data_IF_058543485853
#
_entry.id   IF_058543485853
#
_cell.length_a   1.000
_cell.length_b   1.000
_cell.length_c   1.000
_cell.angle_alpha   90.00
_cell.angle_beta   90.00
_cell.angle_gamma   90.00
#
_symmetry.space_group_name_H-M   'P 1'
#
loop_
_entity.id
_entity.type
_entity.pdbx_description
1 polymer ?
#
# COMPACT_ATOMS: atom_id res chain seq x y z
N UNK A 1 -23.30 -13.18 -20.62
CA UNK A 1 -23.41 -11.99 -19.48
C UNK A 1 -21.52 -12.12 -19.55
N UNK A 2 -21.33 -10.96 -19.47
CA UNK A 2 -19.83 -10.64 -19.12
C UNK A 2 -19.33 -11.49 -17.61
N UNK A 3 -17.99 -12.22 -17.59
CA UNK A 3 -17.74 -12.53 -16.45
C UNK A 3 -17.35 -11.50 -15.39
N UNK A 4 -18.40 -11.99 -13.81
CA UNK A 4 -18.31 -10.82 -12.76
C UNK A 4 -16.28 -10.98 -12.87
N UNK A 5 -15.51 -9.62 -12.93
CA UNK A 5 -14.64 -9.06 -12.99
C UNK A 5 -14.11 -9.31 -11.48
N UNK A 6 -14.58 -9.61 -10.45
CA UNK A 6 -14.21 -9.86 -9.25
C UNK A 6 -13.96 -11.17 -9.01
N UNK A 7 -14.01 -12.09 -10.12
CA UNK A 7 -14.21 -13.55 -10.09
C UNK A 7 -12.45 -14.12 -10.78
N UNK A 8 -12.72 -13.04 -11.20
CA UNK A 8 -11.30 -13.27 -12.40
C UNK A 8 -9.65 -13.02 -12.25
N UNK A 9 -8.86 -13.58 -12.29
CA UNK A 9 -7.48 -13.36 -13.04
C UNK A 9 -7.34 -11.77 -13.62
N UNK A 10 -6.80 -11.08 -12.94
CA UNK A 10 -5.85 -9.75 -13.44
C UNK A 10 -4.76 -9.71 -13.51
N UNK A 11 -3.89 -9.65 -14.63
CA UNK A 11 -2.34 -9.15 -14.28
C UNK A 11 -1.79 -7.59 -13.43
N UNK A 12 -1.74 -7.39 -12.49
CA UNK A 12 -1.75 -6.10 -11.39
C UNK A 12 -0.43 -6.03 -10.99
N UNK A 13 0.31 -6.35 -11.63
CA UNK A 13 2.03 -5.78 -11.58
C UNK A 13 2.74 -6.26 -12.87
N UNK A 14 3.82 -6.10 -13.46
CA UNK A 14 5.17 -7.00 -14.07
C UNK A 14 5.87 -7.38 -13.48
N UNK A 15 6.61 -7.99 -13.58
CA UNK A 15 7.83 -8.80 -13.05
C UNK A 15 9.10 -7.61 -12.52
N UNK A 16 9.18 -6.65 -13.56
CA UNK A 16 10.30 -5.13 -13.15
C UNK A 16 9.39 -4.11 -12.36
N UNK A 17 7.94 -4.23 -12.44
CA UNK A 17 7.40 -3.52 -11.21
C UNK A 17 7.82 -3.93 -9.84
N UNK A 18 8.15 -5.34 -9.59
CA UNK A 18 8.44 -5.77 -8.30
C UNK A 18 9.62 -6.69 -8.00
N UNK A 19 10.57 -5.44 -7.91
CA UNK A 19 11.83 -5.84 -7.60
C UNK A 19 12.42 -6.51 -5.99
N UNK A 20 12.85 -7.21 -6.17
CA UNK A 20 13.24 -7.20 -4.32
C UNK A 20 13.49 -5.98 -3.87
N UNK A 21 13.06 -6.24 -2.10
CA UNK A 21 13.50 -4.87 -1.18
C UNK A 21 12.36 -3.66 -1.76
N UNK A 22 11.85 -3.91 -2.73
CA UNK A 22 10.32 -2.83 -2.99
C UNK A 22 9.27 -3.29 -2.80
N UNK A 23 8.69 -2.34 -2.79
CA UNK A 23 6.74 -2.64 -2.13
C UNK A 23 5.96 -1.88 -3.62
N UNK A 24 5.73 -2.56 -4.42
CA UNK A 24 4.46 -1.67 -5.46
C UNK A 24 3.41 -1.56 -4.96
N UNK A 25 2.62 -0.50 -5.17
CA UNK A 25 1.36 0.35 -5.35
C UNK A 25 0.66 -0.81 -6.28
N UNK A 26 -0.16 -1.59 -6.39
CA UNK A 26 -0.98 -2.55 -7.37
C UNK A 26 -2.25 -1.30 -7.18
N UNK A 27 -3.38 -1.90 -8.00
CA UNK A 27 -4.71 -1.52 -8.12
C UNK A 27 -5.41 -2.61 -8.56
N UNK A 28 -6.53 -3.10 -7.83
CA UNK A 28 -7.16 -3.93 -8.87
C UNK A 28 -9.23 -3.27 -8.24
N UNK A 29 -9.70 -3.28 -9.47
CA UNK A 29 -11.45 -3.09 -9.06
C UNK A 29 -11.58 -2.32 -8.06
N UNK A 30 -11.15 -0.97 -8.01
CA UNK A 30 -11.18 -0.05 -6.79
C UNK A 30 -10.20 -0.30 -5.47
N UNK A 31 -9.76 -1.25 -5.36
CA UNK A 31 -8.79 -1.37 -3.96
C UNK A 31 -7.31 -1.03 -4.83
N UNK A 32 -6.77 -0.38 -3.57
CA UNK A 32 -4.87 -0.80 -3.73
C UNK A 32 -4.58 -1.56 -2.73
N UNK A 33 -3.68 -2.39 -3.44
CA UNK A 33 -2.72 -3.52 -3.05
C UNK A 33 -1.38 -2.93 -2.80
N UNK A 34 -0.67 -3.70 -1.99
CA UNK A 34 0.94 -3.80 -1.65
C UNK A 34 1.23 -5.12 -2.59
N UNK A 35 2.51 -5.16 -3.44
CA UNK A 35 2.72 -6.07 -3.87
C UNK A 35 3.86 -6.09 -3.82
N UNK A 36 4.58 -7.17 -3.32
CA UNK A 36 6.15 -7.18 -2.50
C UNK A 36 6.75 -8.45 -3.26
N UNK A 37 8.05 -8.83 -3.33
CA UNK A 37 8.65 -10.18 -3.82
C UNK A 37 9.41 -10.41 -2.35
N UNK A 38 9.46 -11.58 -1.87
CA UNK A 38 10.29 -12.01 -0.91
C UNK A 38 11.68 -12.60 -1.34
N UNK A 39 12.65 -12.81 -0.41
CA UNK A 39 14.19 -13.41 -1.17
C UNK A 39 13.73 -14.95 -0.89
N UNK A 40 12.35 -15.74 -1.31
CA UNK A 40 12.32 -17.18 -1.04
C UNK A 40 11.33 -17.18 -2.72
N UNK A 41 11.43 -15.74 -3.58
CA UNK A 41 10.86 -15.33 -4.84
C UNK A 41 9.34 -15.23 -4.80
N UNK A 42 8.93 -15.66 -3.52
CA UNK A 42 7.48 -15.51 -3.48
C UNK A 42 6.71 -13.92 -3.77
N UNK A 43 5.97 -13.56 -4.69
CA UNK A 43 4.96 -12.94 -4.95
C UNK A 43 4.09 -12.46 -3.23
N UNK A 44 4.46 -11.40 -3.06
CA UNK A 44 2.85 -11.42 -1.78
C UNK A 44 1.98 -10.22 -2.59
N UNK A 45 0.51 -10.28 -2.42
CA UNK A 45 -0.15 -9.47 -2.91
C UNK A 45 -1.12 -9.32 -1.42
N UNK A 46 -0.93 -8.10 -1.00
CA UNK A 46 -1.88 -7.85 0.30
C UNK A 46 -2.69 -6.56 -0.01
N UNK A 47 -3.89 -6.43 0.71
CA UNK A 47 -4.18 -5.25 1.41
C UNK A 47 -3.58 -4.27 1.38
N UNK A 48 -3.23 -2.63 0.79
CA UNK A 48 -2.16 -1.51 0.89
C UNK A 48 -2.80 -1.31 2.72
N UNK A 49 -2.85 -1.67 3.37
CA UNK A 49 -3.72 -1.15 4.63
C UNK A 49 -2.85 -1.65 5.98
N UNK A 50 -2.01 -1.17 6.30
CA UNK A 50 -1.98 -1.34 8.47
C UNK A 50 -2.69 -1.81 8.67
N UNK A 51 -2.59 -3.02 9.95
CA UNK A 51 -4.26 -3.10 10.35
C UNK A 51 -4.03 -2.49 11.74
N UNK A 52 -2.97 -1.64 11.76
CA UNK A 52 -2.76 -0.74 13.00
C UNK A 52 -3.52 1.00 12.91
N UNK A 53 -3.31 1.78 12.15
CA UNK A 53 -3.62 2.75 12.03
C UNK A 53 -4.22 3.16 10.80
N UNK A 54 -3.94 2.00 9.52
CA UNK A 54 -4.58 1.91 8.10
C UNK A 54 -3.80 3.12 6.98
N UNK A 55 -2.49 2.85 7.48
CA UNK A 55 -1.47 3.49 6.52
C UNK A 55 -1.18 2.72 5.52
N UNK A 56 -0.82 3.11 4.49
CA UNK A 56 -0.36 2.10 2.97
C UNK A 56 1.05 0.95 3.21
N UNK A 57 1.01 0.20 3.41
CA UNK A 57 2.23 -0.65 3.14
C UNK A 57 2.87 -0.62 2.16
N UNK A 58 2.39 -0.28 0.87
CA UNK A 58 3.33 0.25 -0.15
C UNK A 58 4.15 1.33 0.19
N UNK A 59 4.38 2.16 0.87
CA UNK A 59 5.16 3.28 1.72
C UNK A 59 6.20 2.34 2.87
N UNK A 60 5.63 1.09 2.89
CA UNK A 60 6.54 0.04 4.14
C UNK A 60 8.12 -0.02 3.58
N UNK A 61 8.92 -0.89 4.08
CA UNK A 61 9.81 -1.71 3.84
C UNK A 61 10.06 -3.13 3.89
N UNK A 62 10.41 -3.81 2.85
CA UNK A 62 10.63 -4.90 2.06
C UNK A 62 11.90 -5.26 2.61
N UNK A 63 12.64 -6.24 3.77
CA UNK A 63 13.47 -6.89 4.33
C UNK A 63 14.09 -8.04 3.45
N UNK A 64 12.99 -8.67 2.77
CA UNK A 64 13.35 -9.89 2.02
C UNK A 64 12.15 -11.02 2.69
N UNK A 65 12.04 -10.42 3.95
CA UNK A 65 11.32 -12.18 4.99
C UNK A 65 10.01 -11.34 5.39
N UNK A 66 10.27 -9.91 6.04
CA UNK A 66 8.77 -9.25 5.81
C UNK A 66 8.95 -8.07 5.29
N UNK A 67 7.67 -7.51 5.89
CA UNK A 67 6.92 -6.03 5.49
C UNK A 67 6.75 -5.39 7.26
N UNK A 68 7.48 -4.78 7.00
CA UNK A 68 7.11 -3.61 7.96
C UNK A 68 6.58 -2.17 7.60
N UNK A 69 5.82 -2.04 8.28
CA UNK A 69 4.69 -0.16 8.00
C UNK A 69 5.48 0.48 8.42
N UNK A 70 6.03 2.00 8.24
CA UNK A 70 6.90 2.97 8.25
C UNK A 70 6.34 3.75 9.20
N UNK A 71 5.18 3.64 9.84
CA UNK A 71 4.59 4.61 10.67
C UNK A 71 4.78 3.97 12.26
N UNK A 72 4.43 2.88 12.72
CA UNK A 72 4.56 2.64 14.02
C UNK A 72 5.53 1.47 14.05
N UNK A 73 6.47 0.82 12.98
CA UNK A 73 6.75 -0.24 12.89
C UNK A 73 6.69 -1.53 13.10
N UNK A 74 5.25 -1.48 12.68
CA UNK A 74 4.56 -3.40 12.94
C UNK A 74 5.06 -3.76 11.99
N UNK A 75 5.47 -4.99 11.67
CA UNK A 75 6.24 -6.66 10.52
C UNK A 75 5.09 -7.16 10.73
N UNK A 76 5.42 -7.68 9.47
CA UNK A 76 4.13 -8.83 8.83
C UNK A 76 4.72 -9.79 8.06
N UNK A 77 5.11 -11.16 8.50
CA UNK A 77 5.47 -12.24 7.70
C UNK A 77 5.24 -12.67 6.15
N UNK A 78 6.02 -12.77 5.44
CA UNK A 78 5.89 -13.27 4.25
C UNK A 78 4.72 -14.25 4.06
N UNK A 79 3.62 -14.45 2.69
CA UNK A 79 2.90 -15.56 2.67
C UNK A 79 1.77 -15.24 4.07
N UNK A 80 1.90 -15.51 5.00
CA UNK A 80 0.25 -15.37 5.77
C UNK A 80 -0.04 -14.23 6.15
N UNK A 81 1.08 -13.36 6.08
CA UNK A 81 0.81 -12.11 6.31
C UNK A 81 0.13 -11.41 7.48
N UNK A 82 1.01 -12.51 8.87
CA UNK A 82 0.80 -12.52 10.07
C UNK A 82 1.39 -11.40 11.05
N UNK A 83 1.24 -10.93 11.69
CA UNK A 83 2.18 -9.82 12.91
C UNK A 83 2.58 -10.72 13.00
N UNK A 84 4.19 -9.86 12.96
CA UNK A 84 5.08 -11.15 14.10
C UNK A 84 5.91 -10.23 14.92
N UNK A 85 5.91 -8.29 15.02
CA UNK A 85 6.71 -7.84 15.93
C UNK A 85 5.82 -6.36 15.55
N UNK A 86 5.63 -5.51 16.93
CA UNK A 86 4.72 -5.18 17.48
C UNK A 86 5.57 -4.16 18.35
N UNK A 87 6.25 -3.16 17.57
CA UNK A 87 7.46 -2.76 18.31
C UNK A 87 7.19 -1.78 19.55
N UNK A 88 5.95 -1.22 20.10
CA UNK A 88 5.19 -0.98 21.25
C UNK A 88 5.55 -1.66 22.45
N UNK A 89 5.45 -3.56 21.84
CA UNK A 89 4.94 -4.43 22.46
C UNK A 89 6.46 -5.59 22.56
N UNK A 90 7.30 -5.20 22.82
CA UNK A 90 8.39 -5.76 21.91
C UNK A 90 9.00 -7.81 22.82
N UNK A 91 8.08 -7.60 23.85
CA UNK A 91 8.12 -8.79 24.81
C UNK A 91 6.80 -9.49 24.62
N UNK A 92 5.79 -8.89 24.14
CA UNK A 92 4.77 -9.48 23.60
C UNK A 92 4.96 -10.00 22.32
N UNK A 93 4.29 -11.65 22.38
CA UNK A 93 4.51 -12.25 20.95
C UNK A 93 2.39 -11.81 20.40
N UNK A 94 2.84 -10.84 18.81
CA UNK A 94 1.17 -10.74 18.39
C UNK A 94 0.76 -11.56 18.50
N UNK A 95 -0.44 -11.09 18.45
CA UNK A 95 -2.06 -12.35 18.68
C UNK A 95 -1.90 -12.97 17.18
N UNK A 96 -2.24 -14.41 17.04
CA UNK A 96 -2.12 -14.92 15.91
C UNK A 96 -3.10 -14.66 14.48
N UNK A 97 -4.55 -14.12 15.30
CA UNK A 97 -5.37 -13.34 14.37
C UNK A 97 -5.22 -12.15 14.21
N UNK A 98 -4.04 -11.83 14.33
CA UNK A 98 -3.47 -10.54 13.47
C UNK A 98 -3.15 -10.40 11.82
N UNK A 99 -3.56 -10.62 10.97
CA UNK A 99 -3.12 -11.24 9.55
C UNK A 99 -4.00 -10.15 8.80
N UNK A 100 -2.83 -9.74 7.74
CA UNK A 100 -2.93 -8.79 6.67
C UNK A 100 -4.47 -9.62 5.99
N UNK A 101 -5.30 -8.96 5.20
CA UNK A 101 -6.07 -9.91 3.83
C UNK A 101 -5.27 -9.93 2.79
N UNK A 102 -4.87 -11.09 2.55
CA UNK A 102 -3.99 -11.64 1.27
C UNK A 102 -5.20 -11.88 -0.21
N UNK A 103 -4.20 -11.72 -1.13
CA UNK A 103 -5.04 -11.96 -2.38
C UNK A 103 -4.08 -12.99 -3.38
N UNK A 104 -4.77 -14.34 -3.16
CA UNK A 104 -4.07 -15.35 -4.80
C UNK A 104 -3.22 -14.40 -5.91
N UNK A 105 -1.50 -15.45 -5.63
CA UNK A 105 -0.79 -13.99 -6.76
C UNK A 105 -0.25 -15.37 -7.34
N UNK A 106 -0.13 -15.28 -8.75
CA UNK A 106 0.49 -16.16 -9.44
C UNK A 106 1.41 -15.12 -10.70
N UNK A 107 2.69 -16.00 -10.54
CA UNK A 107 3.48 -15.42 -11.90
C UNK A 107 3.41 -16.44 -13.43
N UNK A 108 3.15 -15.39 -14.13
CA UNK A 108 3.15 -16.43 -15.49
C UNK A 108 3.13 -14.95 -16.81
N UNK A 109 3.99 -15.31 -17.68
CA UNK A 109 4.26 -14.89 -18.58
C UNK A 109 5.04 -13.11 -18.39
N UNK A 110 5.80 -13.10 -17.71
CA UNK A 110 6.72 -11.89 -16.98
C UNK A 110 5.48 -10.59 -16.24
N UNK A 111 4.13 -11.71 -16.46
CA UNK A 111 3.10 -10.54 -15.06
C UNK A 111 2.85 -11.25 -14.15
N UNK A 112 2.79 -10.49 -12.64
CA UNK A 112 1.93 -10.56 -11.46
C UNK A 112 0.41 -10.64 -11.48
N UNK A 113 -0.32 -12.28 -11.82
CA UNK A 113 -1.76 -11.95 -11.33
C UNK A 113 -2.16 -12.34 -10.18
N UNK A 114 -2.79 -11.26 -9.82
CA UNK A 114 -4.26 -11.41 -9.06
C UNK A 114 -5.68 -11.42 -9.50
N UNK A 115 -6.65 -12.15 -8.49
CA UNK A 115 -8.07 -11.51 -8.45
C UNK A 115 -8.49 -10.97 -6.94
N UNK A 116 -9.75 -10.59 -6.85
CA UNK A 116 -9.98 -9.82 -5.64
C UNK A 116 -10.64 -11.73 -4.69
N UNK A 117 -11.12 -12.30 -5.54
CA UNK A 117 -11.58 -13.73 -5.22
C UNK A 117 -11.65 -14.81 -6.38
N UNK A 118 -10.61 -15.21 -7.14
CA UNK A 118 -10.43 -15.69 -8.59
C UNK A 118 -10.62 -17.05 -8.74
N UNK A 119 -11.46 -17.61 -9.31
CA UNK A 119 -11.71 -18.61 -9.39
C UNK A 119 -10.61 -19.43 -10.95
N UNK A 120 -10.56 -20.70 -10.25
CA UNK A 120 -9.79 -21.65 -11.24
C UNK A 120 -8.49 -20.85 -11.11
N UNK A 121 -7.77 -20.62 -12.81
CA UNK A 121 -6.00 -20.37 -12.98
C UNK A 121 -5.75 -19.03 -13.85
N UNK A 122 -5.01 -18.67 -13.81
CA UNK A 122 -4.45 -17.24 -14.98
C UNK A 122 -4.86 -18.18 -16.31
N UNK A 123 -5.49 -16.98 -17.20
CA UNK A 123 -5.43 -17.35 -18.38
C UNK A 123 -4.23 -17.96 -19.27
N UNK A 124 -4.80 -19.21 -19.72
CA UNK A 124 -3.92 -19.85 -21.38
C UNK A 124 -3.96 -19.30 -21.98
N UNK A 125 -2.98 -19.11 -22.49
CA UNK A 125 -2.63 -17.88 -23.82
C UNK A 125 -1.52 -18.99 -24.91
N UNK A 126 -2.10 -19.82 -25.76
CA UNK A 126 -1.28 -21.16 -26.47
C UNK A 126 -0.16 -20.26 -27.20
N UNK A 127 -0.13 -19.09 -27.78
CA UNK A 127 0.95 -18.29 -28.60
C UNK A 127 2.08 -17.70 -27.52
N UNK A 128 1.52 -17.40 -26.16
CA UNK A 128 2.47 -17.06 -24.90
C UNK A 128 3.72 -18.39 -24.41
N UNK A 129 2.26 -19.26 -24.49
CA UNK A 129 3.12 -20.52 -23.62
C UNK A 129 4.22 -21.57 -24.57
N UNK A 130 3.58 -21.35 -25.84
CA UNK A 130 4.52 -22.09 -27.17
C UNK A 130 6.08 -20.92 -27.17
N UNK A 131 5.96 -19.82 -26.88
CA UNK A 131 6.58 -18.70 -27.24
C UNK A 131 7.70 -18.02 -26.22
N UNK A 132 8.46 -17.45 -25.92
CA UNK A 132 9.49 -16.67 -24.59
C UNK A 132 8.98 -15.21 -24.68
N UNK A 133 8.19 -14.72 -23.89
CA UNK A 133 7.30 -14.01 -23.58
C UNK A 133 8.02 -12.67 -23.16
N UNK A 134 7.96 -11.49 -23.68
CA UNK A 134 8.82 -10.32 -23.60
C UNK A 134 7.64 -9.12 -23.24
N UNK A 135 7.83 -8.69 -22.19
CA UNK A 135 6.75 -7.83 -21.41
C UNK A 135 7.26 -6.72 -22.21
N UNK A 136 6.07 -6.02 -22.52
CA UNK A 136 5.97 -4.41 -22.79
C UNK A 136 5.67 -3.59 -21.94
N UNK A 137 5.93 -2.07 -22.29
CA UNK A 137 6.08 -0.91 -21.00
C UNK A 137 4.26 -1.00 -20.47
N UNK A 138 4.23 -1.47 -19.20
CA UNK A 138 2.75 -0.85 -18.61
C UNK A 138 1.95 0.32 -18.97
N UNK A 139 1.05 0.58 -19.32
CA UNK A 139 0.26 2.18 -19.65
C UNK A 139 -1.12 1.94 -18.89
N UNK A 140 -0.91 3.02 -18.23
CA UNK A 140 -2.24 3.48 -17.42
C UNK A 140 -2.94 4.37 -18.67
N UNK A 141 -4.65 4.02 -18.67
CA UNK A 141 -5.38 4.76 -19.48
C UNK A 141 -6.59 5.34 -18.43
N UNK A 142 -6.81 6.72 -18.85
CA UNK A 142 -7.99 7.05 -17.92
C UNK A 142 -9.19 6.36 -18.93
N UNK A 143 -9.64 5.33 -18.63
CA UNK A 143 -10.96 5.18 -19.67
C UNK A 143 -11.44 3.62 -18.76
N UNK A 144 -12.55 3.18 -19.30
CA UNK A 144 -12.61 1.58 -18.79
C UNK A 144 -12.14 0.89 -19.34
N UNK A 145 -12.18 -0.52 -18.73
CA UNK A 145 -11.03 -1.54 -19.26
C UNK A 145 -12.41 -2.22 -20.58
N UNK A 146 -13.15 -1.89 -20.89
CA UNK A 146 -14.12 -2.04 -22.03
C UNK A 146 -13.96 -1.16 -22.95
N UNK A 147 -14.00 -0.10 -22.62
CA UNK A 147 -13.55 0.91 -23.84
C UNK A 147 -12.23 0.64 -24.30
N UNK A 148 -11.39 0.49 -23.25
CA UNK A 148 -9.76 0.26 -23.87
C UNK A 148 -9.44 -1.45 -24.72
N UNK A 149 -10.44 -2.21 -24.14
CA UNK A 149 -10.39 -3.40 -25.25
C UNK A 149 -11.37 -3.54 -26.56
N UNK A 150 -11.94 -2.73 -26.25
CA UNK A 150 -12.86 -2.59 -27.76
C UNK A 150 -11.87 -1.86 -28.42
N UNK A 151 -10.76 -0.57 -28.46
CA UNK A 151 -10.36 0.18 -29.21
C UNK A 151 -8.70 -0.44 -29.34
N UNK A 152 -8.26 -1.43 -28.51
CA UNK A 152 -7.37 -2.33 -29.07
C UNK A 152 -7.72 -3.70 -29.94
N UNK A 153 -8.96 -4.07 -30.43
CA UNK A 153 -8.90 -4.62 -31.56
C UNK A 153 -8.78 -4.04 -32.81
N UNK A 154 -8.32 -2.41 -32.73
CA UNK A 154 -7.92 -1.96 -33.93
C UNK A 154 -6.91 -1.27 -33.88
N UNK A 155 -5.76 -2.06 -33.08
CA UNK A 155 -4.51 -1.31 -32.52
C UNK A 155 -3.67 -2.26 -33.80
N UNK A 156 -2.89 -0.89 -34.16
CA UNK A 156 -1.96 -1.66 -35.55
C UNK A 156 -0.38 -1.34 -35.05
N UNK A 157 0.51 -2.11 -35.62
CA UNK A 157 1.81 -1.96 -34.63
C UNK A 157 2.64 -3.04 -35.93
N UNK A 158 4.19 -2.59 -36.29
CA UNK A 158 5.23 -3.03 -37.06
C UNK A 158 5.75 -4.18 -36.54
N UNK A 159 5.87 -5.68 -36.93
CA UNK A 159 6.44 -6.69 -36.43
C UNK A 159 7.82 -6.85 -36.00
N UNK A 160 8.43 -6.66 -34.69
CA UNK A 160 9.53 -7.19 -34.35
C UNK A 160 11.09 -6.43 -35.34
N UNK A 161 10.95 -7.40 -36.10
CA UNK A 161 11.81 -7.87 -37.07
C UNK A 161 12.24 -6.59 -38.15
N UNK A 162 10.84 -6.10 -38.40
CA UNK A 162 10.82 -5.14 -39.14
C UNK A 162 10.93 -3.79 -39.22
N UNK A 163 11.87 -3.55 -37.63
CA UNK A 163 11.86 -1.93 -37.24
C UNK A 163 13.15 -1.35 -37.34
N UNK A 164 13.94 -2.48 -37.93
CA UNK A 164 15.45 -2.21 -37.92
C UNK A 164 16.03 -2.35 -39.48
N UNK A 165 14.75 -3.08 -40.29
CA UNK A 165 15.59 -3.21 -41.89
C UNK A 165 14.56 -2.39 -42.56
N UNK A 166 13.84 -1.96 -42.38
CA UNK A 166 13.50 -0.95 -43.50
C UNK A 166 12.59 0.43 -42.58
N UNK A 167 13.35 1.67 -43.30
CA UNK A 167 12.90 2.93 -43.22
C UNK A 167 11.40 3.36 -43.98
N UNK A 168 11.32 2.48 -44.63
CA UNK A 168 10.12 3.23 -45.63
C UNK A 168 9.04 2.16 -44.64
N UNK A 169 9.22 1.42 -43.50
CA UNK A 169 7.86 0.45 -43.15
C UNK A 169 6.99 1.23 -42.33
N UNK A 170 6.16 1.25 -42.94
CA UNK A 170 4.95 1.91 -42.15
C UNK A 170 3.94 1.30 -41.90
N UNK A 171 3.25 1.23 -40.57
CA UNK A 171 2.32 0.62 -39.80
C UNK A 171 0.79 0.56 -40.74
N UNK A 172 0.61 1.19 -41.61
CA UNK A 172 -0.27 1.20 -42.70
C UNK A 172 -0.06 0.72 -43.79
N UNK A 173 0.98 -0.20 -43.50
CA UNK A 173 1.10 -1.51 -44.63
C UNK A 173 1.12 -2.43 -43.72
N UNK A 174 0.79 -2.84 -42.39
CA UNK A 174 1.24 -3.97 -41.68
C UNK A 174 -0.05 -4.13 -41.96
N UNK A 175 -0.33 -5.55 -42.42
CA UNK A 175 -1.62 -6.56 -42.05
C UNK A 175 -1.80 -6.82 -40.80
N UNK A 176 -2.84 -6.70 -39.99
CA UNK A 176 -3.54 -6.97 -38.60
C UNK A 176 -4.32 -8.29 -38.47
N UNK A 177 -4.07 -9.13 -37.37
CA UNK A 177 -5.27 -10.14 -37.46
C UNK A 177 -5.46 -10.37 -36.04
N UNK A 178 -6.74 -10.26 -35.97
CA UNK A 178 -7.14 -10.57 -34.18
C UNK A 178 -7.18 -11.95 -34.04
N UNK A 179 -6.31 -12.21 -33.53
CA UNK A 179 -6.18 -13.78 -33.15
C UNK A 179 -7.14 -14.35 -31.77
N UNK A 180 -7.42 -13.40 -31.21
CA UNK A 180 -8.19 -13.66 -29.96
C UNK A 180 -8.59 -12.62 -29.60
N UNK A 181 -10.24 -12.63 -28.93
CA UNK A 181 -10.36 -11.27 -28.02
C UNK A 181 -11.26 -12.04 -27.15
N UNK A 182 -11.33 -11.30 -25.63
CA UNK A 182 -11.86 -11.83 -24.43
C UNK A 182 -12.61 -10.61 -23.55
N UNK A 183 -12.82 -10.54 -22.23
CA UNK A 183 -13.55 -9.50 -22.02
C UNK A 183 -12.65 -8.48 -21.52
N UNK A 184 -11.08 -9.11 -21.18
CA UNK A 184 -10.01 -7.88 -20.61
C UNK A 184 -8.79 -8.35 -21.37
N UNK A 185 -9.21 -9.04 -22.79
CA UNK A 185 -7.59 -9.38 -23.42
C UNK A 185 -7.68 -9.26 -24.91
N UNK A 186 -6.63 -8.95 -25.42
CA UNK A 186 -6.93 -9.04 -27.06
C UNK A 186 -5.39 -9.42 -27.54
N UNK A 187 -5.72 -10.73 -28.59
CA UNK A 187 -4.29 -11.10 -29.06
C UNK A 187 -4.36 -10.43 -30.21
N UNK A 188 -3.37 -10.10 -30.85
CA UNK A 188 -2.95 -9.10 -32.08
C UNK A 188 -1.80 -9.83 -33.36
N UNK A 189 -1.82 -10.49 -34.45
CA UNK A 189 -0.56 -10.34 -35.14
C UNK A 189 -0.65 -9.26 -35.97
N UNK A 190 0.83 -9.07 -36.03
CA UNK A 190 1.45 -8.23 -37.42
C UNK A 190 1.90 -9.26 -38.27
N UNK A 191 1.95 -8.25 -39.45
CA UNK A 191 2.51 -9.41 -40.80
C UNK A 191 3.04 -7.94 -41.79
N UNK A 192 4.17 -8.06 -41.70
CA UNK A 192 4.71 -7.04 -42.80
C UNK A 192 6.18 -7.53 -43.75
N UNK A 193 6.44 -7.52 -44.75
CA UNK A 193 7.53 -7.53 -45.19
C UNK A 193 8.26 -9.26 -45.27
N UNK A 194 7.52 -9.84 -45.07
CA UNK A 194 7.35 -10.98 -44.88
C UNK A 194 7.74 -12.28 -43.52
N UNK A 195 8.18 -11.10 -42.67
CA UNK A 195 7.91 -10.85 -40.50
C UNK A 195 6.96 -11.05 -40.67
N UNK A 196 6.40 -11.61 -39.01
CA UNK A 196 5.34 -11.58 -38.47
C UNK A 196 5.83 -11.39 -37.02
N UNK A 197 4.80 -10.67 -36.27
CA UNK A 197 5.53 -10.87 -34.10
C UNK A 197 3.33 -10.50 -33.96
N UNK A 198 3.33 -11.59 -33.13
CA UNK A 198 2.10 -11.81 -32.64
C UNK A 198 2.50 -11.28 -30.83
N UNK A 199 1.43 -10.31 -30.01
CA UNK A 199 1.22 -9.72 -29.35
C UNK A 199 0.26 -9.85 -28.58
N UNK A 200 -0.18 -10.13 -27.21
CA UNK A 200 -1.49 -10.00 -26.17
C UNK A 200 -1.48 -9.14 -25.37
N UNK A 201 -2.26 -8.28 -25.36
CA UNK A 201 -3.11 -6.62 -24.65
C UNK A 201 -3.68 -7.43 -23.37
N UNK A 202 -3.18 -7.43 -22.26
CA UNK A 202 -4.42 -7.54 -21.05
C UNK A 202 -4.74 -6.11 -20.66
N UNK A 203 -5.78 -6.09 -20.46
CA UNK A 203 -6.58 -4.98 -19.62
C UNK A 203 -6.71 -5.09 -18.34
N UNK A 204 -5.85 -4.62 -17.51
CA UNK A 204 -6.51 -4.54 -15.98
C UNK A 204 -7.52 -3.06 -15.74
N UNK A 205 -8.72 -3.65 -15.22
CA UNK A 205 -9.13 -3.07 -14.57
C UNK A 205 -8.67 -2.24 -13.10
N UNK A 206 -8.35 -0.51 -13.32
CA UNK A 206 -8.10 -0.35 -11.89
C UNK A 206 -8.76 -0.06 -11.34
N UNK A 207 -10.31 0.72 -11.84
CA UNK A 207 -11.35 1.08 -11.34
C UNK A 207 -12.55 1.08 -12.46
N UNK A 208 -13.47 2.19 -11.79
CA UNK A 208 -14.75 1.87 -13.32
C UNK A 208 -13.95 2.90 -14.17
N UNK A 209 -13.34 3.62 -14.35
CA UNK A 209 -13.07 4.78 -15.03
C UNK A 209 -11.56 4.88 -15.62
N UNK A 210 -11.06 3.56 -14.99
CA UNK A 210 -9.19 3.71 -15.46
C UNK A 210 -8.85 2.21 -15.38
N UNK A 211 -7.73 1.72 -16.18
CA UNK A 211 -7.12 0.94 -16.56
C UNK A 211 -5.87 0.78 -16.95
N UNK A 212 -5.00 -0.52 -16.76
CA UNK A 212 -3.78 -0.24 -17.13
C UNK A 212 -3.74 -1.43 -18.32
N UNK A 213 -3.18 -1.07 -19.64
CA UNK A 213 -2.72 -2.23 -20.63
C UNK A 213 -1.78 -2.44 -20.43
N UNK A 214 -1.51 -3.80 -20.57
CA UNK A 214 -0.37 -5.10 -20.19
C UNK A 214 -0.34 -5.71 -21.42
N UNK A 215 1.08 -5.09 -22.66
CA UNK A 215 1.30 -5.82 -23.56
C UNK A 215 2.63 -7.00 -23.55
N UNK A 216 2.48 -8.06 -24.10
CA UNK A 216 3.37 -9.01 -24.11
C UNK A 216 3.44 -9.56 -25.45
N UNK A 217 4.67 -9.40 -26.12
CA UNK A 217 5.14 -10.41 -27.29
C UNK A 217 5.18 -11.59 -27.35
N UNK A 218 4.82 -12.16 -28.11
CA UNK A 218 4.91 -14.13 -27.60
C UNK A 218 6.24 -14.19 -27.80
N UNK A 219 7.03 -13.68 -28.43
CA UNK A 219 8.62 -13.67 -28.97
C UNK A 219 9.67 -12.85 -28.23
N UNK A 220 10.41 -13.00 -27.50
CA UNK A 220 11.85 -12.10 -26.94
C UNK A 220 12.33 -11.49 -28.07
N UNK A 221 12.28 -10.28 -28.79
CA UNK A 221 13.42 -9.79 -29.77
C UNK A 221 14.88 -10.14 -29.32
N UNK A 222 15.92 -10.11 -30.28
CA UNK A 222 17.31 -9.87 -29.86
C UNK A 222 17.58 -8.82 -29.00
N UNK A 223 18.93 -8.83 -28.23
CA UNK A 223 18.89 -7.70 -27.50
C UNK A 223 19.10 -6.41 -27.09
N UNK A 224 19.90 -6.78 -28.86
CA UNK A 224 20.09 -5.32 -29.51
C UNK A 224 19.33 -4.30 -30.09
N UNK A 225 17.68 -4.76 -30.41
CA UNK A 225 16.97 -4.88 -30.80
C UNK A 225 15.78 -4.35 -29.77
N UNK A 226 15.28 -4.70 -28.46
CA UNK A 226 14.62 -4.81 -27.54
C UNK A 226 14.11 -3.06 -27.18
N UNK A 227 15.31 -2.49 -27.32
CA UNK A 227 15.05 -0.88 -27.02
C UNK A 227 13.92 -0.30 -27.80
N UNK A 228 14.54 -0.95 -29.47
CA UNK A 228 13.84 0.06 -30.94
C UNK A 228 12.28 -0.66 -30.64
N UNK A 229 11.76 -2.17 -30.40
CA UNK A 229 10.59 -2.38 -29.85
C UNK A 229 9.62 -2.10 -28.77
N UNK A 230 10.80 -2.10 -27.62
CA UNK A 230 9.57 -1.22 -26.67
C UNK A 230 9.38 0.19 -27.18
N UNK A 231 10.20 1.02 -27.68
CA UNK A 231 9.81 1.91 -28.15
C UNK A 231 8.91 2.19 -29.35
N UNK A 232 8.97 1.53 -30.20
CA UNK A 232 7.67 1.32 -31.49
C UNK A 232 6.46 1.60 -30.54
N UNK A 233 6.00 0.07 -29.81
CA UNK A 233 5.12 -0.43 -28.99
C UNK A 233 4.51 1.04 -27.97
N UNK A 234 5.46 1.49 -27.30
CA UNK A 234 4.89 2.44 -26.51
C UNK A 234 4.84 3.88 -27.58
N UNK A 235 5.17 4.06 -28.40
CA UNK A 235 4.57 5.68 -29.16
C UNK A 235 3.42 5.23 -29.95
N UNK A 236 3.18 3.51 -30.49
CA UNK A 236 1.81 3.35 -30.83
C UNK A 236 0.88 3.17 -29.69
N UNK A 237 1.21 2.20 -28.87
CA UNK A 237 0.04 2.59 -28.18
C UNK A 237 -0.24 3.91 -26.93
N UNK A 238 0.48 4.70 -26.90
CA UNK A 238 0.36 5.95 -26.58
C UNK A 238 -0.64 6.93 -27.43
N UNK A 239 -0.51 6.61 -28.67
CA UNK A 239 -1.74 7.40 -29.66
C UNK A 239 -3.27 6.77 -29.18
N UNK A 240 -3.04 5.45 -29.31
CA UNK A 240 -4.32 4.61 -29.02
C UNK A 240 -5.03 5.15 -27.87
N UNK A 241 -4.10 5.25 -26.76
CA UNK A 241 -4.41 5.84 -25.18
C UNK A 241 -4.61 7.04 -25.19
N UNK A 242 -4.52 8.37 -26.16
CA UNK A 242 -4.99 9.34 -26.75
C UNK A 242 -6.63 8.83 -27.24
N UNK A 243 -6.63 8.33 -28.23
CA UNK A 243 -8.09 8.12 -28.70
C UNK A 243 -9.17 7.46 -27.43
N UNK A 244 -8.51 6.95 -26.67
CA UNK A 244 -9.33 5.94 -25.64
C UNK A 244 -9.89 6.89 -24.69
N UNK A 245 -8.87 7.98 -24.40
CA UNK A 245 -9.23 8.86 -22.95
C UNK A 245 -10.08 10.05 -23.85
N UNK A 246 -9.66 10.54 -24.75
CA UNK A 246 -10.43 11.70 -25.59
C UNK A 246 -11.92 10.97 -25.87
N UNK A 247 -12.50 9.78 -26.11
CA UNK A 247 -13.82 9.37 -26.31
C UNK A 247 -14.26 9.15 -24.89
N UNK A 248 -13.50 8.43 -23.75
CA UNK A 248 -13.89 8.43 -22.34
C UNK A 248 -14.10 9.89 -21.53
N UNK A 249 -13.60 10.82 -21.85
CA UNK A 249 -14.20 12.12 -21.44
C UNK A 249 -15.46 12.72 -22.17
N UNK A 250 -16.28 11.95 -23.22
CA UNK A 250 -17.12 12.76 -23.83
C UNK A 250 -17.85 11.32 -23.37
N UNK A 251 -17.98 10.34 -22.69
CA UNK A 251 -19.17 9.79 -21.88
C UNK A 251 -19.12 10.12 -20.20
N UNK A 252 -20.76 9.81 -20.14
CA UNK A 252 -20.70 10.12 -18.43
C UNK A 252 -19.50 9.17 -17.80
N UNK A 253 -19.25 9.86 -16.85
CA UNK A 253 -18.19 9.26 -15.44
C UNK A 253 -18.89 8.02 -15.32
N UNK A 254 -18.96 6.57 -14.95
CA UNK A 254 -19.23 5.60 -14.44
C UNK A 254 -18.88 5.69 -13.20
N UNK A 255 -20.19 4.95 -12.61
CA UNK A 255 -20.59 4.62 -11.23
C UNK A 255 -19.28 4.35 -10.17
N UNK A 256 -18.37 4.86 -9.14
CA UNK A 256 -17.29 4.37 -9.13
C UNK A 256 -17.29 2.86 -8.19
N UNK A 257 -16.36 2.04 -8.57
CA UNK A 257 -16.12 0.98 -7.35
C UNK A 257 -15.24 0.93 -6.12
N UNK A 258 -16.50 0.74 -5.40
CA UNK A 258 -16.21 1.09 -3.71
C UNK A 258 -15.67 -0.29 -3.46
N UNK A 259 -14.22 -0.77 -2.65
CA UNK A 259 -13.87 -1.95 -2.80
C UNK A 259 -14.35 -1.82 -1.05
N UNK A 260 -14.86 -3.60 -0.92
CA UNK A 260 -15.39 -3.49 0.66
C UNK A 260 -13.93 -3.74 0.81
N UNK A 261 -13.64 -3.21 2.31
CA UNK A 261 -13.28 -3.14 3.44
C UNK A 261 -13.25 -3.86 4.22
N UNK A 262 -12.96 -5.20 4.82
CA UNK A 262 -12.95 -5.89 5.80
C UNK A 262 -12.70 -4.66 7.30
N UNK A 263 -13.19 -4.51 7.95
CA UNK A 263 -13.17 -4.17 9.22
C UNK A 263 -11.94 -4.42 10.28
N UNK A 264 -11.04 -4.28 11.03
CA UNK A 264 -10.38 -4.72 11.86
C UNK A 264 -11.56 -5.10 12.77
N UNK A 265 -11.69 -6.24 13.29
CA UNK A 265 -12.40 -6.14 14.68
C UNK A 265 -12.07 -5.67 15.60
N UNK A 266 -12.83 -4.30 16.24
CA UNK A 266 -11.96 -3.38 17.54
C UNK A 266 -10.92 -4.23 18.39
N UNK A 267 -11.21 -5.43 19.17
CA UNK A 267 -10.39 -6.38 19.88
C UNK A 267 -9.25 -6.43 19.12
N UNK A 268 -8.79 -6.70 18.16
CA UNK A 268 -7.32 -6.59 17.05
C UNK A 268 -6.75 -5.97 16.83
N UNK A 269 -7.66 -4.60 17.18
CA UNK A 269 -6.61 -2.94 16.53
C UNK A 269 -6.49 -2.77 18.07
N UNK A 270 -7.06 -3.21 19.25
CA UNK A 270 -6.09 -3.33 20.47
C UNK A 270 -5.03 -3.70 21.16
N UNK A 271 -4.30 -2.90 21.86
CA UNK A 271 -3.02 -3.40 21.97
C UNK A 271 -3.49 -4.24 23.27
N UNK A 272 -2.53 -5.31 23.55
CA UNK A 272 -3.27 -6.29 25.06
C UNK A 272 -2.53 -5.18 25.98
N UNK A 273 -3.78 -5.20 26.56
CA UNK A 273 -3.42 -4.46 28.08
C UNK A 273 -2.31 -5.08 28.98
N UNK A 274 -0.93 -3.85 28.88
CA UNK A 274 0.18 -3.85 29.48
C UNK A 274 -0.25 -4.38 31.30
N UNK A 275 0.23 -5.27 31.32
CA UNK A 275 -0.12 -6.45 32.76
C UNK A 275 0.20 -4.74 34.13
N UNK A 276 -0.90 -4.09 34.51
CA UNK A 276 -1.25 -3.11 35.31
C UNK A 276 -0.85 -3.98 36.53
N UNK A 277 0.57 -3.42 37.28
CA UNK A 277 1.22 -3.68 38.27
C UNK A 277 1.31 -2.03 38.35
N UNK A 278 0.03 -1.58 38.95
CA UNK A 278 -0.01 -0.27 39.18
C UNK A 278 0.78 0.21 40.69
N UNK A 279 1.93 0.30 40.55
CA UNK A 279 2.61 1.21 41.43
C UNK A 279 1.82 2.67 41.80
N UNK A 280 2.24 2.77 42.89
CA UNK A 280 1.87 3.84 43.43
C UNK A 280 1.81 5.20 43.17
N UNK A 281 0.74 5.74 43.11
CA UNK A 281 0.64 6.80 41.98
C UNK A 281 1.50 7.92 42.51
N UNK A 282 2.11 8.47 41.90
CA UNK A 282 2.73 9.83 42.19
C UNK A 282 1.69 10.98 42.19
N UNK A 283 2.10 11.97 43.73
CA UNK A 283 0.75 13.39 43.60
C UNK A 283 1.94 14.84 42.96
N UNK A 284 1.35 15.35 42.01
CA UNK A 284 1.63 16.34 41.48
C UNK A 284 0.75 17.66 40.98
N UNK A 285 1.31 18.68 41.42
CA UNK A 285 0.44 19.93 41.10
C UNK A 285 0.05 20.41 40.12
N UNK A 286 -0.36 20.84 39.22
CA UNK A 286 0.07 22.20 37.78
C UNK A 286 0.20 22.93 38.23
N UNK A 287 1.85 23.41 38.16
CA UNK A 287 2.24 24.52 38.30
C UNK A 287 1.86 25.79 37.58
N UNK A 288 1.53 25.18 36.10
CA UNK A 288 1.53 25.78 35.32
C UNK A 288 0.84 25.31 33.97
N UNK A 289 -0.41 25.72 33.35
CA UNK A 289 -0.92 25.42 32.52
C UNK A 289 -0.74 26.54 31.55
N UNK A 290 -0.43 26.52 29.79
CA UNK A 290 -0.39 27.37 28.71
C UNK A 290 -0.93 27.24 27.05
N UNK A 291 -1.14 27.74 26.43
CA UNK A 291 -1.58 27.33 25.13
C UNK A 291 -0.31 27.34 24.43
N UNK A 292 -0.18 26.20 23.84
CA UNK A 292 1.32 26.33 22.56
C UNK A 292 0.75 26.41 21.29
N UNK A 293 -0.12 26.11 21.08
CA UNK A 293 -0.62 26.29 19.54
C UNK A 293 -2.54 26.48 19.66
N UNK A 294 -2.94 26.64 18.62
CA UNK A 294 -4.44 26.22 18.93
C UNK A 294 -4.73 24.91 18.83
N UNK A 295 -5.59 24.47 19.87
CA UNK A 295 -6.09 23.21 20.36
C UNK A 295 -5.01 22.71 21.09
N UNK A 296 -4.01 23.42 21.42
CA UNK A 296 -2.92 22.09 22.34
C UNK A 296 -2.36 22.53 23.75
N UNK A 297 -2.72 22.55 24.55
CA UNK A 297 -2.06 22.98 26.00
C UNK A 297 -1.26 22.19 26.50
N UNK A 298 -0.04 23.20 27.26
CA UNK A 298 1.08 22.45 27.98
C UNK A 298 0.63 22.89 29.52
N UNK A 299 1.14 21.48 29.99
CA UNK A 299 0.83 21.64 31.55
C UNK A 299 2.40 21.16 32.10
N UNK A 300 2.54 21.79 33.59
CA UNK A 300 4.00 22.11 34.02
C UNK A 300 3.41 21.15 35.35
N UNK A 301 3.91 19.93 35.63
CA UNK A 301 3.59 19.30 36.42
C UNK A 301 4.45 18.80 37.72
N UNK A 302 4.65 19.46 38.82
CA UNK A 302 5.71 19.58 40.24
C UNK A 302 5.02 18.38 41.20
N UNK A 303 6.53 17.90 41.82
CA UNK A 303 5.79 16.60 42.98
C UNK A 303 5.23 17.62 44.12
N UNK A 304 4.02 16.76 44.79
CA UNK A 304 3.38 18.06 45.53
C UNK A 304 5.12 17.26 47.40
N UNK A 305 5.92 16.38 46.93
CA UNK A 305 7.19 15.73 47.98
C UNK A 305 8.00 15.38 46.87
N UNK A 306 9.08 15.53 47.29
CA UNK A 306 10.50 15.13 47.06
C UNK A 306 10.83 15.36 45.38
N UNK A 307 11.17 14.65 44.48
CA UNK A 307 11.39 14.52 43.38
C UNK A 307 10.66 14.11 42.59
N UNK A 308 10.59 13.84 41.26
CA UNK A 308 9.94 13.22 40.01
C UNK A 308 10.85 12.34 39.62
N UNK A 309 10.51 11.04 39.34
CA UNK A 309 11.84 9.69 38.92
C UNK A 309 12.44 10.37 37.16
N UNK A 310 13.60 9.97 36.86
CA UNK A 310 13.94 10.18 35.66
C UNK A 310 13.41 9.26 34.67
N UNK A 311 13.74 9.73 33.30
CA UNK A 311 12.90 9.16 32.09
C UNK A 311 13.93 9.02 31.17
N UNK A 312 13.96 8.28 29.93
CA UNK A 312 14.62 8.45 28.84
C UNK A 312 13.39 8.78 27.58
N UNK A 313 14.29 9.53 26.67
CA UNK A 313 13.30 10.34 25.42
C UNK A 313 12.69 8.98 25.27
N UNK A 314 11.55 9.59 24.53
CA UNK A 314 10.27 9.00 24.52
C UNK A 314 9.36 8.64 25.60
N UNK A 315 9.55 8.73 26.64
CA UNK A 315 8.88 8.17 27.73
C UNK A 315 7.56 8.76 27.74
N UNK A 316 6.54 7.97 28.58
CA UNK A 316 5.45 8.96 28.75
C UNK A 316 4.33 8.41 30.42
N UNK A 317 3.57 8.93 31.05
CA UNK A 317 3.07 9.04 31.94
C UNK A 317 1.45 9.02 32.06
N UNK A 318 1.06 8.17 32.82
CA UNK A 318 -0.50 7.83 32.82
C UNK A 318 -1.12 9.07 33.94
N UNK A 319 -1.79 9.86 32.77
CA UNK A 319 -2.08 11.09 34.52
C UNK A 319 -3.76 10.59 34.55
N UNK A 320 -4.32 10.27 35.55
CA UNK A 320 -5.04 10.33 36.05
C UNK A 320 -6.40 11.66 36.41
N UNK A 321 -7.08 11.48 35.60
CA UNK A 321 -8.17 12.79 35.42
C UNK A 321 -9.69 13.15 36.10
N UNK A 322 -9.98 14.03 36.81
CA UNK A 322 -11.19 14.37 37.49
C UNK A 322 -12.09 13.66 37.34
N UNK A 323 -12.70 13.49 35.61
CA UNK A 323 -13.55 12.69 35.22
C UNK A 323 -13.75 11.25 35.53
N UNK A 324 -12.53 10.71 36.13
CA UNK A 324 -12.44 9.16 36.45
C UNK A 324 -11.01 8.20 35.21
N UNK A 325 -11.35 9.19 34.21
CA UNK A 325 -10.50 8.62 33.00
C UNK A 325 -8.88 8.64 33.47
N UNK A 326 -7.97 7.38 32.72
CA UNK A 326 -6.76 7.64 32.63
C UNK A 326 -6.00 7.79 31.29
N UNK A 327 -5.48 8.99 31.00
CA UNK A 327 -4.71 8.96 29.61
C UNK A 327 -3.31 9.35 29.90
N UNK A 328 -2.68 8.65 28.63
CA UNK A 328 -1.72 8.36 28.36
C UNK A 328 -0.96 9.95 27.66
N UNK A 329 0.33 10.60 28.52
CA UNK A 329 1.00 11.52 27.85
C UNK A 329 2.22 11.61 27.94
N UNK A 330 3.01 11.94 26.61
CA UNK A 330 5.05 12.19 26.63
C UNK A 330 5.10 13.05 27.40
N UNK A 331 6.07 12.59 27.81
CA UNK A 331 6.91 14.02 28.72
C UNK A 331 7.87 14.60 27.79
N UNK A 332 7.95 15.75 27.53
CA UNK A 332 8.49 16.52 27.09
C UNK A 332 9.65 17.31 27.33
N UNK A 333 10.00 17.89 28.64
CA UNK A 333 11.16 18.37 29.40
C UNK A 333 12.76 17.22 29.03
N UNK A 334 13.61 17.62 29.29
CA UNK A 334 14.80 16.98 28.99
C UNK A 334 14.70 15.69 30.33
N UNK A 335 15.89 14.92 30.19
CA UNK A 335 15.73 13.64 31.05
C UNK A 335 17.03 14.51 31.92
N UNK A 336 16.69 13.90 33.00
CA UNK A 336 17.12 14.37 34.07
C UNK A 336 16.55 16.04 34.90
N UNK A 337 15.39 16.08 34.39
CA UNK A 337 14.52 17.63 34.63
C UNK A 337 13.55 16.89 35.64
N UNK A 338 14.16 16.36 36.86
CA UNK A 338 13.56 15.60 38.01
C UNK A 338 12.90 16.57 38.92
N UNK A 339 12.63 18.14 38.92
CA UNK A 339 11.87 18.98 39.09
C UNK A 339 10.79 18.50 39.16
N UNK A 340 9.92 18.49 37.35
CA UNK A 340 9.23 18.67 36.88
C UNK A 340 8.94 17.67 35.44
N UNK A 341 7.59 17.64 35.29
CA UNK A 341 7.00 17.05 34.37
C UNK A 341 6.37 18.30 33.02
N UNK A 342 6.84 18.23 31.58
CA UNK A 342 5.86 18.95 30.64
C UNK A 342 5.49 17.68 29.92
N UNK A 343 3.84 18.30 29.79
CA UNK A 343 3.10 17.10 28.91
C UNK A 343 2.48 18.26 27.78
N UNK A 344 2.18 18.07 26.91
CA UNK A 344 1.24 18.33 25.63
C UNK A 344 -0.17 17.95 25.76
N UNK A 345 -0.71 18.58 25.68
CA UNK A 345 -2.02 17.84 25.14
C UNK A 345 -2.86 18.53 24.31
N UNK A 346 -3.74 17.81 22.98
CA UNK A 346 -4.11 18.17 22.25
C UNK A 346 -5.95 18.10 22.29
N UNK A 347 -6.51 18.99 21.97
CA UNK A 347 -7.81 18.91 22.27
C UNK A 347 -8.72 18.13 20.78
N UNK A 348 -8.76 16.97 21.42
CA UNK A 348 -10.16 16.24 20.62
C UNK A 348 -11.22 16.11 21.08
N UNK A 349 -12.07 17.22 20.05
CA UNK A 349 -13.59 17.11 20.90
C UNK A 349 -14.63 16.33 20.76
N UNK A 350 -13.72 15.17 19.52
CA UNK A 350 -14.82 13.68 18.87
C UNK A 350 -14.60 12.44 20.32
N UNK A 351 -13.37 13.17 21.25
CA UNK A 351 -12.83 11.73 21.69
C UNK A 351 -13.91 11.40 23.29
N UNK A 352 -12.95 10.40 23.52
CA UNK A 352 -13.92 10.12 25.05
C UNK A 352 -13.57 10.66 26.33
N UNK A 353 -13.06 11.88 25.96
CA UNK A 353 -13.82 13.49 26.79
C UNK A 353 -12.21 13.76 27.43
N UNK A 354 -10.84 13.12 27.45
CA UNK A 354 -9.84 12.84 28.14
C UNK A 354 -8.98 14.25 28.28
N UNK A 355 -9.17 14.58 26.57
CA UNK A 355 -8.69 15.82 25.91
C UNK A 355 -9.68 17.03 26.70
N UNK A 356 -10.82 17.02 26.95
CA UNK A 356 -11.67 18.01 26.97
C UNK A 356 -11.31 17.78 28.66
N UNK A 357 -11.51 17.39 29.29
CA UNK A 357 -11.27 17.60 30.54
C UNK A 357 -9.95 18.41 31.22
N UNK A 358 -9.06 17.86 30.57
CA UNK A 358 -7.79 18.67 30.63
C UNK A 358 -7.45 20.07 30.33
N UNK A 359 -8.51 20.03 29.04
CA UNK A 359 -8.29 21.71 28.71
C UNK A 359 -9.70 22.32 29.46
N UNK A 360 -10.54 21.92 29.36
CA UNK A 360 -11.93 22.67 30.47
C UNK A 360 -11.91 23.00 32.28
N UNK A 361 -11.71 21.41 32.54
CA UNK A 361 -11.91 21.50 34.10
C UNK A 361 -10.43 21.86 34.56
N UNK A 362 -9.24 21.11 34.39
CA UNK A 362 -8.06 21.54 34.98
C UNK A 362 -7.28 22.63 35.01
N UNK A 363 -7.25 23.12 36.18
CA UNK A 363 -6.68 24.27 35.83
C UNK A 363 -5.02 24.47 37.12
N UNK A 364 -4.71 25.58 37.02
CA UNK A 364 -3.46 25.42 37.84
C UNK A 364 -3.78 25.56 39.11
N UNK A 365 -3.31 24.92 39.87
CA UNK A 365 -3.11 24.59 41.45
C UNK A 365 -3.94 23.30 41.68
N UNK A 366 -3.92 22.26 40.91
CA UNK A 366 -4.81 21.54 40.75
C UNK A 366 -3.91 20.03 41.28
N UNK A 367 -4.65 19.19 41.82
CA UNK A 367 -3.67 18.14 42.35
C UNK A 367 -3.83 16.95 41.44
N UNK A 368 -3.35 16.67 40.49
CA UNK A 368 -3.22 14.86 40.05
C UNK A 368 -2.68 13.85 40.56
N UNK A 369 -3.17 12.40 40.13
CA UNK A 369 -2.17 11.50 39.87
C UNK A 369 -1.71 10.85 38.79
N UNK A 370 -0.27 10.81 38.41
CA UNK A 370 0.36 10.15 37.70
C UNK A 370 1.02 8.73 38.07
N UNK A 371 1.29 8.16 36.50
CA UNK A 371 2.37 7.00 37.30
C UNK A 371 3.65 7.15 37.16
N UNK A 372 4.68 6.55 37.03
CA UNK A 372 6.11 6.76 37.31
C UNK A 372 6.11 6.84 35.13
N UNK A 373 7.31 7.34 35.11
CA UNK A 373 7.61 7.32 33.38
C UNK A 373 7.79 5.81 33.00
N UNK A 374 6.87 5.75 31.96
CA UNK A 374 7.43 4.37 31.16
C UNK A 374 7.57 4.90 29.65
N UNK A 375 8.50 3.85 28.71
CA UNK A 375 8.93 3.76 27.78
C UNK A 375 8.72 2.42 26.89
N UNK A 376 7.64 2.48 25.86
CA UNK A 376 7.44 1.43 24.81
C UNK A 376 8.17 1.82 23.84
N UNK A 377 9.19 2.54 23.66
CA UNK A 377 9.82 2.67 22.51
C UNK A 377 11.10 3.69 22.98
N UNK A 378 11.64 2.75 23.39
CA UNK A 378 13.10 3.08 24.14
C UNK A 378 14.03 2.88 22.92
N UNK A 379 15.07 4.61 22.87
CA UNK A 379 15.92 4.74 21.73
C UNK A 379 17.06 3.53 22.09
N UNK A 380 17.28 2.30 21.28
CA UNK A 380 18.19 1.38 21.11
C UNK A 380 19.19 2.03 20.99
N UNK A 381 20.38 2.34 21.55
CA UNK A 381 21.81 2.64 21.12
C UNK A 381 22.36 1.60 20.16
N UNK A 382 21.78 0.37 19.94
CA UNK A 382 22.65 -0.68 19.39
C UNK A 382 21.91 -0.75 17.95
N UNK A 383 21.16 0.16 17.69
CA UNK A 383 20.66 -0.15 16.47
C UNK A 383 21.49 0.39 15.33
N UNK A 384 21.92 -0.64 14.20
CA UNK A 384 23.03 -0.22 13.31
C UNK A 384 21.99 -0.35 12.13
N UNK A 385 22.31 0.65 11.22
CA UNK A 385 21.37 1.01 10.18
C UNK A 385 20.85 -0.15 9.25
#
# INVERSE_FOLDING_TARGET
>A
MADDPFTLWHPVASEHDVPYRHVYHGQLLGRELAVWRADDDYVNVWENRCLHRGLRLSIGSNDGTELRCQYHGWRYANRSAGCTYIPAHPADAPARTICNRTFPSVERYGLIWSGEDPVGEPPTVDVLEAGRPFGLRNLPVNASAELAVRHLRDHRFLPSESLGSDPAASIELAEMSVDGAGDYSVALTSRAGGTQSTAVFFVQPVDSGRCVIRGVLASTPPAGEQAAVLRHHAVELNRLVGVMEAEAARLPAPEPMVPVLQQVPLHLAELPEAPSGRQAALRVQVRRKWDTAAGVAAFELVPLTGVLPTFQPGAHIDVHLPNGLVRQYSITNGPGESSHYRIGVKLEPDSTGGSVCLHETVREGDVLAISEPRNNFPLRRDSMR
#
